data_IF_101140270322
#
_entry.id   IF_101140270322
#
_cell.length_a   1.000
_cell.length_b   1.000
_cell.length_c   1.000
_cell.angle_alpha   90.00
_cell.angle_beta   90.00
_cell.angle_gamma   90.00
#
_symmetry.space_group_name_H-M   'P 1'
#
loop_
_entity.id
_entity.type
_entity.pdbx_description
1 polymer ?
#
# COMPACT_ATOMS: atom_id res chain seq x y z
N UNK A 1 6.10 -13.85 -11.39
CA UNK A 1 7.63 -13.33 -11.45
C UNK A 1 7.98 -12.56 -11.04
N UNK A 2 9.32 -12.74 -10.17
CA UNK A 2 10.09 -12.23 -9.45
C UNK A 2 10.95 -10.91 -9.67
N UNK A 3 10.38 -9.58 -9.29
CA UNK A 3 10.82 -8.27 -9.72
C UNK A 3 12.38 -8.17 -9.92
N UNK A 4 12.58 -8.46 -9.21
CA UNK A 4 14.48 -8.65 -9.66
C UNK A 4 14.67 -9.19 -10.91
N UNK A 5 14.08 -10.28 -11.01
CA UNK A 5 14.49 -11.10 -12.34
C UNK A 5 13.68 -10.64 -13.73
N UNK A 6 12.17 -10.10 -13.75
CA UNK A 6 11.91 -8.96 -14.25
C UNK A 6 12.82 -7.95 -14.87
N UNK A 7 13.07 -7.34 -14.03
CA UNK A 7 13.83 -5.98 -14.42
C UNK A 7 15.66 -6.42 -14.63
N UNK A 8 16.44 -7.62 -14.22
CA UNK A 8 17.15 -8.01 -15.28
C UNK A 8 17.02 -8.06 -16.85
N UNK A 9 16.03 -8.42 -16.91
CA UNK A 9 15.61 -8.64 -18.28
C UNK A 9 15.66 -7.69 -19.40
N UNK A 10 14.88 -6.92 -18.96
CA UNK A 10 13.91 -5.74 -18.84
C UNK A 10 13.58 -4.35 -18.28
N UNK A 11 14.92 -3.74 -18.24
CA UNK A 11 15.37 -2.66 -16.92
C UNK A 11 14.56 -1.31 -17.42
N UNK A 12 14.15 -1.07 -18.51
CA UNK A 12 13.67 -0.06 -18.95
C UNK A 12 12.13 -0.40 -19.19
N UNK A 13 11.48 -1.62 -18.83
CA UNK A 13 10.26 -1.48 -19.10
C UNK A 13 9.40 -0.47 -18.41
N UNK A 14 7.83 -0.17 -18.35
CA UNK A 14 7.04 0.59 -17.53
C UNK A 14 7.11 0.34 -15.68
N UNK A 15 6.80 -0.86 -15.49
CA UNK A 15 7.77 -0.90 -14.26
C UNK A 15 8.62 -0.62 -14.07
N UNK A 16 10.09 -0.81 -14.24
CA UNK A 16 10.99 -0.23 -13.84
C UNK A 16 10.87 1.12 -13.92
N UNK A 17 10.77 2.18 -14.65
CA UNK A 17 10.40 3.35 -14.67
C UNK A 17 9.78 3.62 -13.73
N UNK A 18 8.65 3.63 -13.29
CA UNK A 18 7.90 2.83 -12.43
C UNK A 18 8.48 3.31 -10.99
N UNK A 19 9.28 1.91 -10.95
CA UNK A 19 10.17 1.66 -9.55
C UNK A 19 10.86 2.97 -9.34
N UNK A 20 12.02 3.44 -10.62
CA UNK A 20 13.01 4.33 -10.66
C UNK A 20 12.54 5.45 -10.25
N UNK A 21 11.21 5.77 -10.40
CA UNK A 21 10.99 7.28 -10.52
C UNK A 21 9.80 7.04 -8.67
N UNK A 22 9.52 6.16 -8.41
CA UNK A 22 9.24 5.62 -7.10
C UNK A 22 10.15 5.58 -5.62
N UNK A 23 11.13 4.41 -6.17
CA UNK A 23 12.49 4.99 -5.02
C UNK A 23 12.86 6.13 -4.75
N UNK A 24 13.32 7.12 -5.48
CA UNK A 24 13.76 8.28 -5.33
C UNK A 24 12.65 9.41 -4.93
N UNK A 25 12.19 9.48 -4.41
CA UNK A 25 10.35 9.65 -4.61
C UNK A 25 9.92 9.04 -2.97
N UNK A 26 10.51 7.73 -2.18
CA UNK A 26 9.91 7.91 -1.28
C UNK A 26 11.23 7.63 -0.44
N UNK A 27 12.42 6.91 -0.80
CA UNK A 27 13.82 6.68 -0.41
C UNK A 27 14.26 7.87 0.32
N UNK A 28 14.61 8.82 0.96
CA UNK A 28 15.22 9.93 1.30
C UNK A 28 16.55 9.74 1.27
N UNK A 29 17.64 10.49 0.48
CA UNK A 29 19.22 9.89 0.65
C UNK A 29 19.32 9.63 1.74
N UNK A 30 19.28 10.86 2.92
CA UNK A 30 19.56 10.67 4.31
C UNK A 30 19.02 9.00 4.84
N UNK A 31 17.75 8.74 4.69
CA UNK A 31 17.83 7.34 4.84
C UNK A 31 17.97 6.39 4.32
N UNK A 32 18.95 6.34 3.54
CA UNK A 32 19.90 5.33 2.79
C UNK A 32 21.42 5.91 3.68
N UNK A 33 21.49 6.79 3.45
CA UNK A 33 23.07 7.10 4.78
C UNK A 33 23.22 6.86 5.80
N UNK A 34 21.88 6.94 6.89
CA UNK A 34 21.37 6.09 8.05
C UNK A 34 21.61 4.84 8.26
N UNK A 35 21.04 3.84 7.24
CA UNK A 35 20.48 2.51 6.86
C UNK A 35 21.97 1.89 6.39
N UNK A 36 22.49 2.52 5.55
CA UNK A 36 23.65 1.73 4.79
C UNK A 36 24.86 2.46 4.84
N UNK A 37 25.18 3.93 5.93
CA UNK A 37 26.33 4.35 5.27
C UNK A 37 26.93 5.47 4.41
N UNK A 38 26.26 4.70 3.42
CA UNK A 38 26.53 5.42 1.97
C UNK A 38 25.84 5.79 0.64
N UNK A 39 25.73 6.09 0.23
CA UNK A 39 24.62 6.71 -1.27
C UNK A 39 24.97 5.41 -2.54
N UNK A 40 25.90 4.35 -2.49
CA UNK A 40 26.16 3.81 -3.55
C UNK A 40 24.79 3.33 -4.15
N UNK A 41 23.89 2.86 -3.35
CA UNK A 41 22.46 2.75 -3.80
C UNK A 41 21.50 3.55 -4.48
N UNK A 42 21.67 4.43 -4.12
CA UNK A 42 20.96 5.81 -4.99
C UNK A 42 21.84 6.05 -6.32
N UNK A 43 23.42 5.92 -6.42
CA UNK A 43 23.93 6.08 -7.54
C UNK A 43 23.43 5.22 -8.22
N UNK A 44 23.34 4.32 -8.10
CA UNK A 44 23.21 2.52 -9.00
C UNK A 44 21.82 3.23 -9.88
N UNK A 45 20.29 3.23 -8.68
CA UNK A 45 19.23 3.77 -9.18
C UNK A 45 19.24 4.98 -10.00
N UNK A 46 19.93 6.38 -10.26
CA UNK A 46 19.86 7.33 -10.63
C UNK A 46 20.61 7.19 -12.27
N UNK A 47 21.76 5.97 -11.93
CA UNK A 47 22.40 5.95 -13.43
C UNK A 47 21.41 4.80 -14.23
N UNK A 48 20.33 4.71 -13.76
CA UNK A 48 19.17 3.71 -14.15
C UNK A 48 19.15 2.17 -14.51
N UNK A 49 20.14 1.90 -13.30
CA UNK A 49 20.56 0.49 -12.70
C UNK A 49 19.48 -0.23 -11.52
N UNK A 50 19.31 -1.36 -11.37
CA UNK A 50 18.57 -1.92 -10.78
C UNK A 50 19.24 -2.72 -9.26
N UNK A 51 19.51 -2.22 -8.61
CA UNK A 51 20.62 -2.61 -6.86
C UNK A 51 20.12 -3.94 -6.93
N UNK A 52 21.11 -4.78 -6.54
CA UNK A 52 20.81 -6.04 -6.19
C UNK A 52 21.10 -6.42 -4.52
N UNK A 53 20.51 -5.25 -3.70
CA UNK A 53 20.97 -5.69 -1.85
C UNK A 53 19.63 -5.85 -1.66
N UNK A 54 19.24 -6.62 -0.85
CA UNK A 54 18.14 -7.09 0.42
C UNK A 54 17.17 -6.10 0.39
N UNK A 55 17.80 -4.86 0.72
CA UNK A 55 16.59 -3.16 0.77
C UNK A 55 16.03 -3.08 -0.61
N UNK A 56 16.60 -3.20 -1.54
CA UNK A 56 16.10 -3.09 -2.89
C UNK A 56 15.34 -4.01 -3.97
N UNK A 57 15.41 -5.05 -3.02
CA UNK A 57 14.48 -6.40 -3.01
C UNK A 57 13.30 -6.28 -2.58
N UNK A 58 13.41 -6.16 -1.64
CA UNK A 58 12.05 -5.74 -0.56
C UNK A 58 11.42 -4.52 -1.02
N UNK A 59 11.96 -3.64 -1.56
CA UNK A 59 11.34 -2.58 -2.07
C UNK A 59 10.88 -2.74 -3.48
N UNK A 60 11.52 -3.88 -4.37
CA UNK A 60 10.73 -4.75 -5.62
C UNK A 60 9.42 -4.96 -5.45
N UNK A 61 9.25 -5.55 -4.01
CA UNK A 61 8.11 -6.32 -3.73
C UNK A 61 6.67 -5.50 -3.54
N UNK A 62 7.23 -4.07 -2.81
CA UNK A 62 6.23 -3.30 -2.23
C UNK A 62 5.74 -2.70 -3.59
N UNK A 63 7.02 -2.12 -4.50
CA UNK A 63 6.80 -1.78 -5.88
C UNK A 63 5.44 -2.46 -6.87
N UNK A 64 5.90 -3.51 -6.71
CA UNK A 64 5.11 -4.93 -7.47
C UNK A 64 3.93 -4.59 -6.55
N UNK A 65 3.28 -4.79 -5.37
CA UNK A 65 1.94 -4.78 -4.83
C UNK A 65 1.41 -3.72 -5.39
N UNK A 66 1.94 -2.48 -5.20
CA UNK A 66 1.68 -1.19 -5.15
C UNK A 66 1.34 -1.02 -7.02
N UNK A 67 2.07 -1.58 -7.90
CA UNK A 67 1.36 -1.32 -9.21
C UNK A 67 0.47 -2.28 -9.79
N UNK A 68 0.74 -3.53 -9.27
CA UNK A 68 -0.16 -4.76 -9.26
C UNK A 68 -1.84 -4.04 -8.81
N UNK A 69 -1.77 -3.24 -7.74
CA UNK A 69 -3.17 -2.69 -7.23
C UNK A 69 -3.44 -1.72 -8.02
N UNK A 70 -2.43 -0.95 -9.26
CA UNK A 70 -3.23 0.13 -10.00
C UNK A 70 -3.62 -0.66 -11.03
N UNK A 71 -2.44 -1.89 -11.60
CA UNK A 71 -3.60 -2.01 -12.40
C UNK A 71 -4.85 -3.16 -12.34
N UNK A 72 -5.13 -3.57 -10.92
CA UNK A 72 -6.74 -3.83 -11.06
C UNK A 72 -7.27 -2.44 -11.07
N UNK A 73 -7.07 -1.45 -10.46
CA UNK A 73 -8.08 -0.31 -9.95
C UNK A 73 -8.14 -0.12 -11.80
N UNK A 74 -7.65 0.26 -12.82
CA UNK A 74 -7.28 0.27 -13.95
C UNK A 74 -8.39 -0.78 -15.05
N UNK A 75 -8.24 -1.95 -14.65
CA UNK A 75 -9.31 -3.05 -15.10
C UNK A 75 -10.22 -2.89 -14.65
N UNK A 76 -11.02 -2.75 -13.59
CA UNK A 76 -12.10 -2.24 -13.14
C UNK A 76 -13.33 -1.41 -14.15
N UNK A 77 -14.33 -1.98 -15.08
CA UNK A 77 -14.97 -1.04 -15.92
C UNK A 77 -15.97 0.18 -14.54
N UNK A 78 -15.87 0.98 -14.98
CA UNK A 78 -16.55 2.48 -14.66
C UNK A 78 -18.22 1.19 -14.02
N UNK A 79 -18.52 1.70 -12.54
CA UNK A 79 -17.71 2.92 -11.81
C UNK A 79 -16.09 2.39 -11.25
N UNK A 80 -15.65 3.13 -11.30
CA UNK A 80 -14.39 2.76 -10.46
C UNK A 80 -14.68 2.70 -8.74
N UNK A 81 -13.42 2.13 -8.16
CA UNK A 81 -13.59 1.74 -6.69
C UNK A 81 -13.56 3.11 -6.29
N UNK A 82 -14.47 3.25 -4.98
CA UNK A 82 -14.84 4.32 -4.20
C UNK A 82 -14.15 4.20 -3.20
N UNK A 83 -13.14 5.00 -2.52
CA UNK A 83 -12.39 4.72 -1.19
C UNK A 83 -13.52 5.70 -0.36
N UNK A 84 -13.20 5.04 0.48
CA UNK A 84 -13.78 5.57 2.14
C UNK A 84 -13.55 5.49 3.60
N UNK A 85 -13.04 6.40 4.29
CA UNK A 85 -12.78 6.82 5.55
C UNK A 85 -13.57 6.74 6.58
N UNK A 86 -13.57 6.35 7.66
CA UNK A 86 -13.86 5.84 9.24
C UNK A 86 -13.63 7.52 9.80
N UNK A 87 -14.53 8.36 10.16
CA UNK A 87 -14.25 9.15 11.10
C UNK A 87 -13.95 8.81 12.06
N UNK A 88 -12.92 9.58 13.40
CA UNK A 88 -12.80 9.09 14.83
C UNK A 88 -14.43 10.23 14.99
N UNK A 89 -14.84 9.39 16.04
CA UNK A 89 -16.32 9.60 16.40
C UNK A 89 -17.31 9.04 16.20
N UNK A 90 -17.15 8.44 15.06
CA UNK A 90 -18.44 8.22 14.06
C UNK A 90 -18.70 6.89 14.56
N UNK A 91 -20.42 6.45 14.32
CA UNK A 91 -20.61 5.17 14.63
C UNK A 91 -19.87 4.01 13.72
N UNK A 92 -19.76 2.96 15.12
CA UNK A 92 -19.01 1.47 14.15
C UNK A 92 -20.37 0.95 13.49
N UNK A 93 -19.83 0.55 11.97
CA UNK A 93 -20.74 -0.11 10.73
C UNK A 93 -20.20 -1.13 10.36
N UNK A 94 -20.26 -2.41 11.12
CA UNK A 94 -19.80 -3.69 10.60
C UNK A 94 -19.93 -4.28 9.25
N UNK A 95 -20.61 -3.23 8.03
CA UNK A 95 -21.16 -3.60 6.71
C UNK A 95 -19.52 -3.01 5.99
N UNK A 96 -19.02 -1.73 6.66
CA UNK A 96 -17.96 -0.70 5.97
C UNK A 96 -17.06 -0.87 6.77
N UNK A 97 -16.86 -1.74 8.35
CA UNK A 97 -15.70 -1.44 9.22
C UNK A 97 -15.53 -2.68 9.86
N UNK A 98 -13.96 -2.83 9.61
CA UNK A 98 -13.48 -4.20 10.60
C UNK A 98 -12.48 -3.34 12.20
N UNK A 99 -12.76 -3.89 13.19
CA UNK A 99 -11.86 -3.74 13.98
C UNK A 99 -10.42 -4.67 14.19
N UNK A 100 -9.99 -3.69 14.60
CA UNK A 100 -8.46 -4.42 14.89
C UNK A 100 -7.97 -5.15 16.09
N UNK A 101 -9.00 -4.52 17.28
CA UNK A 101 -9.29 -4.77 18.41
C UNK A 101 -9.91 -6.11 18.20
N UNK A 102 -9.50 -7.62 19.22
CA UNK A 102 -10.94 -7.54 20.00
C UNK A 102 -11.33 -7.78 21.03
N UNK A 103 -13.04 -7.35 20.04
CA UNK A 103 -14.03 -6.76 21.23
C UNK A 103 -15.20 -7.76 21.44
N UNK A 104 -15.07 -8.75 22.61
CA UNK A 104 -16.26 -9.74 22.50
C UNK A 104 -17.27 -8.95 22.73
N UNK A 105 -18.32 -9.05 21.60
CA UNK A 105 -19.87 -8.68 21.14
C UNK A 105 -20.51 -9.36 22.49
N UNK A 106 -20.01 -10.08 23.69
CA UNK A 106 -20.79 -11.03 24.13
C UNK A 106 -21.60 -10.24 25.80
N UNK A 107 -21.67 -9.26 25.85
CA UNK A 107 -22.61 -8.14 26.45
C UNK A 107 -23.21 -6.90 26.29
N UNK A 108 -24.33 -7.15 25.40
CA UNK A 108 -25.38 -6.06 24.95
C UNK A 108 -24.92 -5.55 23.74
N UNK A 109 -25.90 -4.86 22.70
CA UNK A 109 -26.37 -3.82 22.29
C UNK A 109 -25.62 -3.27 21.67
N UNK A 110 -24.75 -3.19 20.09
CA UNK A 110 -24.05 -2.65 19.48
C UNK A 110 -24.74 -1.13 19.53
N UNK A 111 -24.92 -0.36 20.03
CA UNK A 111 -25.26 1.14 20.83
C UNK A 111 -24.28 1.78 21.25
N UNK A 112 -23.55 2.63 20.46
CA UNK A 112 -22.23 3.86 21.06
C UNK A 112 -21.41 3.12 20.95
N UNK A 113 -20.53 1.90 19.91
CA UNK A 113 -19.24 1.76 19.94
C UNK A 113 -19.32 2.77 18.29
N UNK A 114 -18.19 3.40 18.88
CA UNK A 114 -17.59 4.67 18.15
C UNK A 114 -16.17 4.22 17.62
N UNK A 115 -15.91 5.01 16.47
CA UNK A 115 -14.63 4.78 16.03
C UNK A 115 -13.50 5.81 16.96
N UNK A 116 -12.78 4.97 17.55
CA UNK A 116 -11.61 5.50 17.72
C UNK A 116 -10.73 6.40 16.91
N UNK A 117 -9.80 5.64 16.07
CA UNK A 117 -8.93 6.39 14.61
C UNK A 117 -9.71 5.38 13.70
N UNK A 118 -9.41 5.70 12.58
CA UNK A 118 -8.89 4.94 11.38
C UNK A 118 -7.33 4.66 11.47
N UNK A 119 -7.71 3.11 10.50
CA UNK A 119 -6.13 2.33 10.67
C UNK A 119 -5.83 2.55 8.76
N UNK A 120 -6.91 2.33 8.41
CA UNK A 120 -6.91 2.15 7.00
C UNK A 120 -8.51 2.40 6.07
N UNK A 121 -7.98 2.72 4.88
CA UNK A 121 -9.38 2.92 4.07
C UNK A 121 -10.41 1.58 4.11
N UNK A 122 -11.63 1.92 3.40
CA UNK A 122 -12.23 1.02 2.83
C UNK A 122 -12.38 1.36 1.39
N UNK A 123 -13.27 0.50 0.10
CA UNK A 123 -13.21 0.07 -0.82
C UNK A 123 -14.45 -0.34 -1.23
N UNK A 124 -15.37 0.58 -1.51
CA UNK A 124 -16.67 0.29 -2.73
C UNK A 124 -16.16 -0.33 -4.10
N UNK A 125 -16.51 -1.30 -4.27
CA UNK A 125 -16.03 -2.17 -6.05
C UNK A 125 -17.63 -1.68 -6.78
N UNK A 126 -17.29 -1.60 -7.84
CA UNK A 126 -18.28 -1.57 -9.19
C UNK A 126 -19.71 -2.31 -8.69
N UNK A 127 -18.81 -3.93 -8.51
CA UNK A 127 -20.19 -5.21 -8.00
C UNK A 127 -20.88 -5.03 -6.68
N UNK A 128 -20.66 -3.68 -5.89
CA UNK A 128 -21.22 -3.49 -4.83
C UNK A 128 -20.81 -4.36 -3.72
N UNK A 129 -19.40 -5.22 -4.17
CA UNK A 129 -18.29 -5.52 -2.75
C UNK A 129 -17.58 -4.56 -2.33
N UNK A 130 -17.62 -4.66 -0.87
CA UNK A 130 -16.81 -3.59 0.25
C UNK A 130 -15.56 -4.48 0.68
N UNK A 131 -14.92 -4.10 0.45
CA UNK A 131 -13.33 -4.12 1.20
C UNK A 131 -13.58 -3.09 2.53
N UNK A 132 -13.26 -3.46 3.76
CA UNK A 132 -13.54 -2.91 4.92
C UNK A 132 -12.81 -1.82 5.37
N UNK A 133 -12.96 -0.78 5.85
CA UNK A 133 -12.06 0.08 6.26
C UNK A 133 -11.21 -0.56 7.57
N UNK A 134 -10.24 -0.40 7.87
CA UNK A 134 -9.69 -0.87 9.47
C UNK A 134 -9.72 0.51 10.21
N UNK A 135 -10.74 -0.02 11.23
CA UNK A 135 -10.44 1.05 12.20
C UNK A 135 -10.20 0.41 13.77
N UNK A 136 -9.30 1.17 14.69
CA UNK A 136 -9.77 0.96 16.43
C UNK A 136 -10.77 1.34 16.94
N UNK A 137 -11.46 0.87 17.49
CA UNK A 137 -12.89 1.31 18.58
C UNK A 137 -12.57 1.69 19.41
#
# INVERSE_FOLDING_TARGET
>A
MDPAELLGILPNCSFGNFCFKKYLAIIHPKTEESLFGDLEQRRKVLAGNNPRSQFYGEFLELAKAVWMLHLLAFSMEPPRPCQFEASEGSEFRPEYMESVGKYSAEGGFCMGLVVGFPLSPGFKLANGSVVKARVYM
#
